data_IF_969573423553
#
_entry.id   IF_969573423553
#
_cell.length_a   1.000
_cell.length_b   1.000
_cell.length_c   1.000
_cell.angle_alpha   90.00
_cell.angle_beta   90.00
_cell.angle_gamma   90.00
#
_symmetry.space_group_name_H-M   'P 1'
#
loop_
_entity.id
_entity.type
_entity.pdbx_description
1 polymer ?
#
# COMPACT_ATOMS: atom_id res chain seq x y z
N UNK A 1 72.30 -24.64 41.76
CA UNK A 1 72.12 -24.59 40.21
C UNK A 1 70.32 -25.07 40.13
N UNK A 2 69.55 -24.46 40.11
CA UNK A 2 67.99 -25.29 40.09
C UNK A 2 67.75 -24.91 38.85
N UNK A 3 66.97 -26.11 38.19
CA UNK A 3 66.71 -25.70 36.85
C UNK A 3 64.76 -25.84 37.09
N UNK A 4 64.24 -24.44 37.03
CA UNK A 4 62.91 -24.72 36.99
C UNK A 4 62.02 -24.86 35.82
N UNK A 5 61.65 -26.14 35.65
CA UNK A 5 60.60 -26.77 34.66
C UNK A 5 59.83 -25.86 34.57
N UNK A 6 59.16 -25.08 33.33
CA UNK A 6 57.90 -24.88 33.09
C UNK A 6 57.24 -25.41 32.21
N UNK A 7 56.13 -25.57 32.76
CA UNK A 7 54.87 -26.69 32.11
C UNK A 7 53.76 -25.62 31.44
N UNK A 8 53.89 -25.49 30.17
CA UNK A 8 52.83 -25.29 28.85
C UNK A 8 52.21 -25.92 29.02
N UNK A 9 50.51 -25.54 29.65
CA UNK A 9 49.55 -26.07 29.99
C UNK A 9 49.09 -25.50 27.93
N UNK A 10 48.62 -26.86 27.38
CA UNK A 10 48.00 -26.34 26.05
C UNK A 10 46.36 -26.63 26.42
N UNK A 11 46.09 -24.95 25.94
CA UNK A 11 44.35 -25.47 26.40
C UNK A 11 43.95 -25.61 24.80
N UNK A 12 43.43 -26.86 24.08
CA UNK A 12 42.58 -27.18 22.76
C UNK A 12 41.47 -26.79 23.14
N UNK A 13 41.04 -25.59 22.53
CA UNK A 13 39.49 -25.16 22.55
C UNK A 13 38.89 -25.83 21.56
N UNK A 14 38.26 -26.65 21.74
CA UNK A 14 37.68 -27.26 20.52
C UNK A 14 36.05 -26.70 20.39
N UNK A 15 36.01 -26.16 18.74
CA UNK A 15 35.09 -25.24 18.28
C UNK A 15 34.41 -26.58 17.65
N UNK A 16 33.26 -27.05 18.84
CA UNK A 16 31.93 -27.49 18.70
C UNK A 16 31.27 -26.83 17.08
N UNK A 17 31.31 -27.33 16.03
CA UNK A 17 30.32 -26.28 14.54
C UNK A 17 29.09 -26.63 15.13
N UNK A 18 28.19 -26.39 15.90
CA UNK A 18 26.68 -26.34 15.97
C UNK A 18 26.33 -25.96 14.34
N UNK A 19 25.65 -26.81 13.66
CA UNK A 19 24.83 -26.71 12.11
C UNK A 19 23.92 -26.27 12.91
N UNK A 20 23.39 -25.45 13.32
CA UNK A 20 21.92 -24.60 13.28
C UNK A 20 20.77 -24.92 11.62
N UNK A 21 20.75 -26.12 11.91
CA UNK A 21 19.83 -26.14 10.67
C UNK A 21 18.51 -25.63 10.50
N UNK A 22 18.64 -24.63 10.40
CA UNK A 22 17.53 -23.85 10.24
C UNK A 22 16.56 -24.47 9.19
N UNK A 23 15.68 -25.67 9.08
CA UNK A 23 14.38 -25.78 8.66
C UNK A 23 13.45 -24.68 9.38
N UNK A 24 12.79 -23.86 8.92
CA UNK A 24 11.74 -23.40 9.48
C UNK A 24 10.63 -24.41 9.21
N UNK A 25 9.71 -24.81 9.92
CA UNK A 25 8.85 -26.01 9.94
C UNK A 25 8.08 -25.09 8.60
N UNK A 26 7.88 -26.16 7.78
CA UNK A 26 6.81 -26.20 6.53
C UNK A 26 5.47 -26.26 7.47
N UNK A 27 5.02 -25.70 8.13
CA UNK A 27 3.72 -25.10 8.17
C UNK A 27 3.02 -24.82 7.37
N UNK A 28 2.50 -26.08 6.53
CA UNK A 28 1.15 -25.59 5.15
C UNK A 28 0.20 -25.06 6.22
N UNK A 29 0.60 -23.69 6.67
CA UNK A 29 -0.51 -22.55 7.46
C UNK A 29 -1.11 -22.61 5.54
N UNK A 30 -2.44 -23.23 5.57
CA UNK A 30 -3.36 -23.03 4.16
C UNK A 30 -3.64 -21.38 4.66
N UNK A 31 -2.82 -20.29 4.01
CA UNK A 31 -3.20 -19.43 4.44
C UNK A 31 -4.84 -18.89 3.66
N UNK A 32 -5.61 -19.14 4.34
CA UNK A 32 -6.83 -18.61 4.08
C UNK A 32 -7.21 -17.31 4.03
N UNK A 33 -7.39 -16.88 3.13
CA UNK A 33 -7.59 -15.26 2.73
C UNK A 33 -9.15 -14.89 3.38
N UNK A 34 -9.29 -14.38 4.17
CA UNK A 34 -9.41 -14.47 5.71
C UNK A 34 -11.16 -13.88 4.91
N UNK A 35 -11.61 -13.17 3.59
CA UNK A 35 -12.69 -13.17 3.65
C UNK A 35 -13.13 -14.08 1.84
N UNK A 36 -11.95 -14.94 1.24
CA UNK A 36 -12.29 -15.50 0.13
C UNK A 36 -13.47 -17.04 0.25
N UNK A 37 -13.63 -17.45 1.74
CA UNK A 37 -14.10 -18.89 1.34
C UNK A 37 -15.58 -18.55 2.23
N UNK A 38 -15.84 -16.75 2.85
CA UNK A 38 -17.05 -16.32 3.34
C UNK A 38 -18.21 -16.31 2.63
N UNK A 39 -19.52 -16.85 2.79
CA UNK A 39 -20.58 -16.77 2.16
C UNK A 39 -21.19 -14.85 2.55
N UNK A 40 -21.22 -14.23 1.73
CA UNK A 40 -21.52 -12.78 2.19
C UNK A 40 -23.29 -12.78 0.80
N UNK A 41 -24.31 -13.29 2.35
CA UNK A 41 -26.03 -13.31 1.43
C UNK A 41 -26.40 -12.01 0.67
N UNK A 42 -25.90 -10.48 1.29
CA UNK A 42 -26.13 -9.04 0.91
C UNK A 42 -25.04 -8.93 -0.57
N UNK A 43 -24.01 -10.04 -0.29
CA UNK A 43 -23.56 -9.72 -2.33
C UNK A 43 -23.81 -10.62 -3.44
N UNK A 44 -25.02 -12.05 -2.48
CA UNK A 44 -25.45 -12.55 -3.30
C UNK A 44 -26.52 -12.42 -3.98
N UNK A 45 -27.33 -11.37 -3.37
CA UNK A 45 -28.71 -10.83 -3.25
C UNK A 45 -28.22 -9.84 -4.15
N UNK A 46 -27.47 -8.85 -4.32
CA UNK A 46 -27.07 -7.63 -5.17
C UNK A 46 -26.77 -8.29 -6.62
N UNK A 47 -25.71 -9.34 -6.70
CA UNK A 47 -25.49 -10.06 -7.69
C UNK A 47 -26.88 -10.90 -8.32
N UNK A 48 -27.67 -11.58 -7.62
CA UNK A 48 -28.86 -12.19 -8.62
C UNK A 48 -30.02 -10.64 -9.35
N UNK A 49 -30.01 -9.71 -8.66
CA UNK A 49 -30.44 -8.74 -9.04
C UNK A 49 -29.59 -7.56 -10.51
N UNK A 50 -28.60 -7.82 -10.76
CA UNK A 50 -27.80 -6.98 -11.79
C UNK A 50 -27.71 -7.50 -13.01
N UNK A 51 -27.87 -6.87 -14.20
CA UNK A 51 -27.57 -7.22 -15.37
C UNK A 51 -26.38 -7.34 -15.30
N UNK A 52 -25.61 -7.96 -16.42
CA UNK A 52 -23.93 -8.58 -17.15
C UNK A 52 -23.48 -6.56 -17.02
N UNK A 53 -24.68 -5.91 -17.85
CA UNK A 53 -23.65 -4.05 -17.62
C UNK A 53 -23.37 -3.46 -16.51
N UNK A 54 -23.91 -3.65 -15.48
CA UNK A 54 -24.14 -3.75 -14.19
C UNK A 54 -22.76 -4.09 -13.55
N UNK A 55 -22.63 -5.57 -13.61
CA UNK A 55 -21.83 -6.30 -13.13
C UNK A 55 -20.60 -6.04 -13.53
N UNK A 56 -20.57 -5.67 -14.79
CA UNK A 56 -18.99 -4.77 -15.58
C UNK A 56 -19.08 -3.55 -14.86
N UNK A 57 -20.15 -2.39 -14.71
CA UNK A 57 -19.96 -1.50 -14.23
C UNK A 57 -19.03 -1.26 -12.91
N UNK A 58 -19.00 -2.48 -12.17
CA UNK A 58 -18.72 -2.48 -10.50
C UNK A 58 -17.13 -3.01 -10.98
N UNK A 59 -16.49 -3.11 -12.09
CA UNK A 59 -15.24 -3.70 -11.84
C UNK A 59 -14.30 -2.32 -12.27
N UNK A 60 -15.14 -0.96 -12.50
CA UNK A 60 -14.41 0.31 -12.72
C UNK A 60 -14.00 0.72 -11.43
N UNK A 61 -13.32 1.46 -11.32
CA UNK A 61 -12.75 2.47 -10.38
C UNK A 61 -12.16 3.88 -11.27
N UNK A 62 -12.86 4.97 -11.63
CA UNK A 62 -12.84 6.19 -12.12
C UNK A 62 -11.77 7.08 -11.61
N UNK A 63 -11.22 7.94 -12.16
CA UNK A 63 -10.54 8.95 -11.43
C UNK A 63 -11.51 10.40 -11.66
N UNK A 64 -11.51 10.64 -10.70
CA UNK A 64 -11.84 11.85 -10.30
C UNK A 64 -11.32 13.11 -9.21
N UNK A 65 -12.15 14.14 -9.80
CA UNK A 65 -11.37 15.42 -9.51
C UNK A 65 -11.68 16.44 -8.61
N UNK A 66 -11.39 17.07 -7.27
CA UNK A 66 -12.12 18.28 -7.12
C UNK A 66 -11.67 19.40 -6.84
N UNK A 67 -10.85 19.68 -7.64
CA UNK A 67 -10.11 20.98 -8.46
C UNK A 67 -10.95 21.32 -10.07
N UNK A 68 -11.70 20.40 -10.67
CA UNK A 68 -11.74 20.52 -11.92
C UNK A 68 -13.58 21.10 -11.86
N UNK A 69 -14.23 21.61 -13.28
CA UNK A 69 -15.07 22.56 -13.27
C UNK A 69 -16.35 21.07 -13.76
N UNK A 70 -17.71 21.88 -13.76
CA UNK A 70 -18.69 21.36 -13.58
C UNK A 70 -19.05 20.09 -14.93
N UNK A 71 -18.43 20.69 -15.90
CA UNK A 71 -18.27 19.52 -16.46
C UNK A 71 -18.12 17.89 -16.45
N UNK A 72 -16.73 18.17 -15.73
CA UNK A 72 -15.97 17.00 -15.31
C UNK A 72 -17.25 16.16 -13.98
N UNK A 73 -17.65 17.29 -13.28
CA UNK A 73 -18.56 16.85 -12.33
C UNK A 73 -19.93 15.99 -13.05
N UNK A 74 -20.07 16.76 -14.02
CA UNK A 74 -21.32 15.86 -15.00
C UNK A 74 -20.81 14.71 -15.36
N UNK A 75 -19.59 14.59 -16.03
CA UNK A 75 -19.20 13.20 -16.64
C UNK A 75 -19.26 11.71 -15.43
N UNK A 76 -18.77 12.65 -14.43
CA UNK A 76 -18.52 11.46 -13.31
C UNK A 76 -20.26 11.44 -12.79
N UNK A 77 -21.04 12.09 -12.73
CA UNK A 77 -22.73 11.40 -12.05
C UNK A 77 -23.24 10.93 -13.40
N UNK A 78 -22.51 11.35 -14.81
CA UNK A 78 -23.23 10.22 -15.62
C UNK A 78 -22.73 8.26 -15.48
N UNK A 79 -21.49 8.78 -15.23
CA UNK A 79 -20.62 7.37 -14.94
C UNK A 79 -21.42 6.50 -13.73
N UNK A 80 -21.82 7.57 -12.71
CA UNK A 80 -22.38 6.95 -11.68
C UNK A 80 -23.93 6.18 -11.85
N UNK A 81 -24.57 7.33 -12.54
CA UNK A 81 -25.64 7.13 -12.71
C UNK A 81 -26.28 6.02 -14.18
N UNK A 82 -25.16 5.65 -15.14
CA UNK A 82 -25.79 5.27 -16.13
C UNK A 82 -25.04 3.70 -16.30
N UNK A 83 -23.89 3.93 -15.84
CA UNK A 83 -23.00 2.24 -15.89
C UNK A 83 -22.85 2.09 -14.54
N UNK A 84 -23.14 2.58 -13.47
CA UNK A 84 -22.76 2.05 -12.06
C UNK A 84 -21.69 1.68 -11.79
N UNK A 85 -20.52 2.36 -12.06
CA UNK A 85 -18.83 2.10 -11.61
C UNK A 85 -19.42 1.85 -10.26
N UNK A 86 -18.07 0.69 -10.03
CA UNK A 86 -17.61 0.50 -8.59
C UNK A 86 -17.25 1.40 -7.49
N UNK A 87 -16.58 2.32 -8.49
CA UNK A 87 -15.66 2.84 -7.64
C UNK A 87 -14.82 4.07 -8.04
N UNK A 88 -14.42 4.93 -7.52
CA UNK A 88 -13.93 6.72 -7.67
C UNK A 88 -11.89 6.82 -7.09
N UNK A 89 -11.04 6.83 -8.08
CA UNK A 89 -10.08 7.01 -7.09
C UNK A 89 -9.83 8.59 -7.52
N UNK A 90 -9.55 9.70 -5.76
CA UNK A 90 -9.79 11.10 -6.17
C UNK A 90 -8.39 11.43 -6.64
N UNK A 91 -7.96 12.10 -7.50
CA UNK A 91 -6.40 12.06 -8.05
C UNK A 91 -6.15 13.61 -7.49
N UNK A 92 -6.89 14.69 -7.51
CA UNK A 92 -6.60 16.37 -7.40
C UNK A 92 -7.67 17.03 -6.42
N UNK A 93 -6.98 17.75 -5.96
CA UNK A 93 -8.44 19.17 -5.36
C UNK A 93 -8.22 19.47 -3.68
N UNK A 94 -9.03 19.86 -3.24
CA UNK A 94 -8.81 20.36 -1.42
C UNK A 94 -9.77 19.40 -1.05
N UNK A 95 -9.62 19.37 0.46
CA UNK A 95 -10.26 18.63 1.39
C UNK A 95 -11.85 18.44 1.39
N UNK A 96 -12.15 19.84 1.40
CA UNK A 96 -13.51 20.14 1.84
C UNK A 96 -14.15 19.72 0.26
N UNK A 97 -13.66 20.32 -0.29
CA UNK A 97 -14.34 19.96 -1.77
C UNK A 97 -14.50 18.55 -2.22
N UNK A 98 -13.66 17.63 -1.87
CA UNK A 98 -13.71 15.72 -2.17
C UNK A 98 -14.74 15.69 -1.08
N UNK A 99 -14.91 16.01 -0.04
CA UNK A 99 -15.62 14.98 0.46
C UNK A 99 -17.58 15.81 0.17
N UNK A 100 -17.54 16.70 -0.09
CA UNK A 100 -19.03 17.30 -0.96
C UNK A 100 -19.24 16.38 -2.20
N UNK A 101 -18.26 16.51 -2.78
CA UNK A 101 -18.19 15.25 -3.83
C UNK A 101 -18.58 14.27 -3.64
N UNK A 102 -17.78 13.07 -2.46
CA UNK A 102 -17.83 12.39 -2.42
C UNK A 102 -19.41 11.77 -1.92
N UNK A 103 -20.04 12.80 -0.79
CA UNK A 103 -21.07 12.69 -0.41
C UNK A 103 -22.66 12.56 -1.63
N UNK A 104 -22.07 13.80 -2.48
CA UNK A 104 -23.05 14.15 -3.28
C UNK A 104 -22.70 12.59 -4.29
N UNK A 105 -21.57 12.01 -4.55
CA UNK A 105 -21.78 10.44 -5.94
C UNK A 105 -22.36 9.33 -4.86
N UNK A 106 -21.77 9.75 -3.69
CA UNK A 106 -22.15 8.55 -3.16
C UNK A 106 -24.25 8.62 -3.03
N UNK A 107 -24.47 9.85 -2.75
CA UNK A 107 -25.89 9.78 -2.73
C UNK A 107 -27.05 9.24 -3.67
N UNK A 108 -25.97 9.21 -4.88
CA UNK A 108 -26.87 8.87 -6.28
C UNK A 108 -26.10 7.54 -6.75
N UNK A 109 -25.48 7.12 -6.09
CA UNK A 109 -24.80 5.55 -6.47
C UNK A 109 -25.84 5.03 -5.74
N UNK A 110 -26.36 3.44 -6.68
CA UNK A 110 -27.08 2.41 -6.12
C UNK A 110 -26.66 1.62 -5.13
N UNK A 111 -25.15 1.20 -5.60
CA UNK A 111 -24.56 0.28 -4.66
C UNK A 111 -23.25 1.65 -4.56
N UNK A 112 -22.98 1.34 -3.00
CA UNK A 112 -22.12 2.23 -2.73
C UNK A 112 -20.45 2.33 -3.68
N UNK A 113 -20.16 3.23 -3.61
CA UNK A 113 -18.58 3.67 -4.14
C UNK A 113 -17.73 3.20 -3.14
N UNK A 114 -16.73 2.77 -4.07
CA UNK A 114 -15.42 2.40 -3.43
C UNK A 114 -14.91 3.48 -3.54
N UNK A 115 -14.53 4.56 -2.78
CA UNK A 115 -13.38 5.49 -2.43
C UNK A 115 -11.93 5.13 -2.93
N UNK A 116 -11.31 5.55 -3.16
CA UNK A 116 -9.51 5.21 -3.34
C UNK A 116 -8.70 6.75 -3.38
N UNK A 117 -7.62 6.69 -2.87
CA UNK A 117 -6.39 7.66 -2.87
C UNK A 117 -5.15 7.13 -2.93
N UNK A 118 -4.24 7.58 -3.51
CA UNK A 118 -2.79 7.35 -3.92
C UNK A 118 -2.80 8.55 -2.93
N UNK A 119 -2.09 7.78 -1.76
CA UNK A 119 -1.82 8.76 0.06
C UNK A 119 -0.62 8.33 0.41
N UNK A 120 0.20 7.88 -0.55
CA UNK A 120 1.71 7.46 0.28
C UNK A 120 2.52 8.19 1.44
N UNK A 121 2.19 9.30 1.17
CA UNK A 121 2.90 10.44 2.25
C UNK A 121 1.33 11.19 2.93
N UNK A 122 0.34 10.93 2.66
CA UNK A 122 -0.49 11.00 3.08
C UNK A 122 -1.78 11.79 2.18
N UNK A 123 -2.86 12.37 2.42
CA UNK A 123 -3.22 13.16 1.69
C UNK A 123 -3.12 14.42 0.84
N UNK A 124 -1.66 15.03 1.17
CA UNK A 124 -0.99 15.80 0.20
C UNK A 124 -0.09 15.43 -0.60
N UNK A 125 -0.17 14.27 -1.30
CA UNK A 125 -0.06 13.87 -2.18
C UNK A 125 -1.03 13.95 -3.32
N UNK A 126 -2.42 14.21 -3.29
CA UNK A 126 -3.33 14.43 -3.95
C UNK A 126 -4.27 15.64 -3.57
N UNK A 127 -4.12 16.26 -2.54
CA UNK A 127 -5.15 17.38 -1.99
C UNK A 127 -4.10 18.95 -1.63
N UNK A 128 -4.75 20.00 -1.78
CA UNK A 128 -4.16 20.83 -1.34
C UNK A 128 -4.68 21.31 -0.03
N UNK A 129 -4.15 22.15 0.50
CA UNK A 129 -4.74 22.90 2.48
C UNK A 129 -4.60 21.72 3.52
N UNK A 130 -3.45 20.48 2.95
CA UNK A 130 -3.70 19.64 4.22
C UNK A 130 -2.41 19.38 4.95
N UNK A 131 -1.72 18.61 5.71
CA UNK A 131 -0.77 18.58 6.36
C UNK A 131 -0.33 17.05 5.43
N UNK A 132 1.48 17.62 4.95
CA UNK A 132 2.28 16.73 4.29
C UNK A 132 3.46 16.32 5.09
N UNK A 133 3.35 14.93 5.09
CA UNK A 133 4.13 14.06 5.55
C UNK A 133 5.50 14.21 5.20
N UNK A 134 6.40 13.65 5.55
CA UNK A 134 8.02 13.17 5.15
C UNK A 134 7.77 11.86 3.61
N UNK A 135 8.47 11.87 2.71
CA UNK A 135 8.29 10.76 1.82
C UNK A 135 9.47 8.95 2.58
N UNK A 136 8.50 8.34 1.96
CA UNK A 136 8.24 7.12 2.86
C UNK A 136 10.26 6.77 2.96
N UNK A 137 11.45 7.30 2.08
CA UNK A 137 12.40 7.21 2.13
C UNK A 137 13.11 7.60 3.58
N UNK A 138 12.64 8.77 3.58
CA UNK A 138 12.50 9.77 5.52
C UNK A 138 12.03 8.86 6.20
N UNK A 139 10.82 8.15 6.52
CA UNK A 139 10.81 6.69 7.24
C UNK A 139 11.89 5.37 7.33
N UNK A 140 12.38 5.35 6.16
CA UNK A 140 12.83 3.69 5.71
C UNK A 140 14.40 4.40 6.53
N UNK A 141 14.76 5.41 6.92
CA UNK A 141 15.99 5.53 7.40
C UNK A 141 15.57 5.95 9.26
N UNK A 142 14.75 5.99 9.64
CA UNK A 142 14.34 5.63 10.86
C UNK A 142 13.98 4.43 12.01
N UNK A 143 15.13 4.52 13.13
CA UNK A 143 15.67 3.73 13.89
C UNK A 143 14.44 2.83 14.63
N UNK A 144 13.54 3.41 14.56
CA UNK A 144 11.83 2.92 15.48
C UNK A 144 10.94 2.68 14.21
N UNK A 145 10.49 1.43 14.09
CA UNK A 145 9.16 1.32 13.33
C UNK A 145 8.06 1.59 13.89
N UNK A 146 7.92 1.48 14.71
CA UNK A 146 6.87 1.64 15.50
C UNK A 146 6.68 3.23 15.17
N UNK A 147 7.45 3.83 14.79
CA UNK A 147 7.03 5.60 14.31
C UNK A 147 5.78 5.87 13.00
N UNK A 148 6.86 4.52 11.86
CA UNK A 148 5.83 4.48 10.79
C UNK A 148 4.66 3.68 10.87
N UNK A 149 4.49 3.20 11.98
CA UNK A 149 2.88 3.05 12.46
C UNK A 149 2.20 4.07 12.77
N UNK A 150 2.40 4.65 13.76
CA UNK A 150 2.14 5.91 14.27
C UNK A 150 1.42 7.13 13.21
N UNK A 151 2.95 7.10 11.88
CA UNK A 151 2.44 8.17 11.07
C UNK A 151 1.31 6.95 10.23
N UNK A 152 1.41 6.04 9.96
CA UNK A 152 0.46 5.64 9.46
C UNK A 152 -0.94 5.09 9.32
N UNK A 153 -0.68 5.76 10.80
CA UNK A 153 -2.43 5.37 12.09
C UNK A 153 -2.88 7.44 11.82
N UNK A 154 -2.38 8.03 11.77
CA UNK A 154 -2.89 9.48 11.14
C UNK A 154 -3.12 9.56 9.96
N UNK A 155 -2.44 9.14 8.76
CA UNK A 155 -2.88 9.08 7.69
C UNK A 155 -4.18 8.44 7.48
N UNK A 156 -4.33 7.34 8.15
CA UNK A 156 -5.38 6.25 7.76
C UNK A 156 -6.90 7.00 8.54
N UNK A 157 -6.68 7.74 9.77
CA UNK A 157 -7.31 8.70 10.17
C UNK A 157 -7.94 10.09 9.12
N UNK A 158 -6.73 10.59 8.89
CA UNK A 158 -7.27 11.62 7.44
C UNK A 158 -8.24 11.36 6.75
N UNK A 159 -7.49 10.10 6.06
CA UNK A 159 -8.24 9.23 4.99
C UNK A 159 -9.53 8.61 5.20
N UNK A 160 -9.98 8.21 6.36
CA UNK A 160 -11.41 8.02 7.13
C UNK A 160 -12.25 9.23 6.96
N UNK A 161 -11.70 10.47 7.42
CA UNK A 161 -12.54 11.60 7.46
C UNK A 161 -12.73 12.16 6.25
N UNK A 162 -12.11 11.75 5.26
CA UNK A 162 -12.40 12.18 3.93
C UNK A 162 -13.10 11.64 3.00
N UNK A 163 -14.04 9.98 3.77
CA UNK A 163 -14.95 9.14 3.25
C UNK A 163 -13.74 8.30 2.26
N UNK A 164 -12.45 7.98 2.61
CA UNK A 164 -11.37 7.20 1.33
C UNK A 164 -11.73 5.77 2.18
N UNK A 165 -11.58 5.13 1.66
CA UNK A 165 -11.77 3.70 1.98
C UNK A 165 -10.53 2.30 1.43
N UNK A 166 -10.26 2.96 0.49
CA UNK A 166 -8.57 2.52 -0.19
C UNK A 166 -7.27 3.01 -0.17
N UNK A 167 -6.44 2.90 0.17
CA UNK A 167 -5.21 4.30 0.04
C UNK A 167 -4.18 2.71 -0.79
N UNK A 168 -3.58 3.48 -2.30
CA UNK A 168 -3.24 2.72 -2.96
C UNK A 168 -1.66 3.50 -2.42
N UNK A 169 -1.23 2.31 -1.18
CA UNK A 169 0.18 2.49 -0.45
C UNK A 169 0.22 0.82 0.60
N UNK A 170 1.31 0.88 1.08
CA UNK A 170 2.80 1.29 0.57
C UNK A 170 3.38 1.10 -0.59
N UNK A 171 4.47 1.89 -0.70
CA UNK A 171 5.43 1.81 -2.07
C UNK A 171 6.28 1.14 -1.28
N UNK A 172 6.18 -0.65 -1.77
CA UNK A 172 7.50 -1.66 -1.18
C UNK A 172 8.32 -1.73 -2.19
N UNK A 173 8.60 -0.63 -3.21
CA UNK A 173 9.73 -1.22 -4.31
C UNK A 173 10.82 -0.84 -3.78
N UNK A 174 11.76 -2.13 -4.10
CA UNK A 174 13.77 -2.02 -3.56
C UNK A 174 14.17 -0.84 -4.55
N UNK A 175 14.27 0.34 -4.00
CA UNK A 175 15.16 1.57 -4.79
C UNK A 175 16.31 1.13 -4.88
N UNK A 176 16.98 0.17 -5.52
CA UNK A 176 18.45 -0.73 -5.75
C UNK A 176 19.19 0.47 -7.13
N UNK A 177 18.02 0.89 -7.81
CA UNK A 177 18.98 1.59 -8.75
C UNK A 177 18.44 3.02 -8.81
N UNK A 178 19.62 3.83 -8.79
CA UNK A 178 19.76 5.33 -8.29
C UNK A 178 18.89 6.50 -9.60
N UNK A 179 18.99 5.17 -11.12
CA UNK A 179 18.57 6.22 -12.39
C UNK A 179 17.36 6.19 -12.44
N UNK A 180 16.68 5.08 -11.92
CA UNK A 180 15.04 5.05 -11.45
C UNK A 180 14.29 5.84 -11.57
N UNK A 181 13.57 7.05 -12.62
CA UNK A 181 12.97 8.01 -12.72
C UNK A 181 11.79 7.97 -11.90
N UNK A 182 11.34 7.09 -11.11
CA UNK A 182 9.70 7.03 -10.87
C UNK A 182 9.68 6.88 -8.70
N UNK A 183 10.33 5.50 -8.60
CA UNK A 183 10.51 5.27 -7.45
C UNK A 183 11.42 6.09 -6.04
N UNK A 184 12.36 6.14 -6.32
CA UNK A 184 13.77 7.22 -5.58
C UNK A 184 12.77 7.12 -4.28
N UNK A 185 12.69 9.07 -3.84
CA UNK A 185 12.13 9.06 -2.36
C UNK A 185 10.56 8.67 -1.89
N UNK A 186 10.11 7.67 -3.07
CA UNK A 186 8.92 6.99 -2.69
C UNK A 186 8.94 5.28 -1.94
N UNK A 187 10.33 4.84 -2.21
CA UNK A 187 10.70 3.81 -1.17
C UNK A 187 11.01 3.88 -0.09
N UNK A 188 11.03 2.90 0.85
CA UNK A 188 11.72 3.10 1.89
C UNK A 188 12.76 2.82 2.31
N UNK A 189 13.65 2.50 0.69
CA UNK A 189 15.20 2.42 1.26
C UNK A 189 15.10 1.45 0.06
N UNK A 190 16.68 1.00 -0.14
CA UNK A 190 17.37 -0.18 -1.00
C UNK A 190 17.46 -1.57 -0.50
N UNK A 191 17.41 -1.66 1.45
CA UNK A 191 17.68 -3.15 1.86
C UNK A 191 16.07 -3.49 1.52
N UNK A 192 15.76 -4.75 1.42
CA UNK A 192 14.98 -5.39 1.18
C UNK A 192 13.85 -5.63 2.58
N UNK A 193 14.61 -6.04 3.53
CA UNK A 193 14.09 -6.39 4.87
C UNK A 193 13.76 -5.20 5.77
N UNK A 194 14.35 -4.03 5.28
CA UNK A 194 13.61 -2.65 5.95
C UNK A 194 12.51 -2.67 5.44
N UNK A 195 12.84 -2.43 4.11
CA UNK A 195 11.26 -2.28 3.13
C UNK A 195 9.97 -2.74 3.41
N UNK A 196 10.83 -4.56 3.94
CA UNK A 196 9.21 -5.40 3.80
C UNK A 196 8.71 -4.93 5.54
N UNK A 197 9.52 -4.68 6.64
CA UNK A 197 8.96 -4.09 7.60
C UNK A 197 8.54 -2.76 7.72
N UNK A 198 8.90 -2.29 7.53
CA UNK A 198 8.40 -0.72 7.15
C UNK A 198 7.37 -0.99 6.42
N UNK A 199 7.13 -1.46 5.33
CA UNK A 199 6.04 -1.88 4.36
C UNK A 199 4.63 -1.89 4.95
N UNK A 200 4.82 -3.36 6.32
CA UNK A 200 4.50 -4.22 7.09
C UNK A 200 3.68 -3.37 8.07
N UNK A 201 4.39 -2.36 8.59
CA UNK A 201 4.22 -1.61 9.39
C UNK A 201 3.10 -0.31 8.93
N UNK A 202 3.44 0.08 8.50
CA UNK A 202 2.61 1.14 7.24
C UNK A 202 1.46 0.70 6.87
N UNK A 203 1.13 -0.97 5.87
CA UNK A 203 0.00 -1.48 5.95
C UNK A 203 -1.21 -1.82 7.43
N UNK A 204 -0.42 -2.25 7.92
CA UNK A 204 -0.98 -2.74 9.29
C UNK A 204 -1.60 -1.64 9.80
N UNK A 205 -0.90 -0.30 9.88
CA UNK A 205 -1.48 1.12 10.33
C UNK A 205 -2.72 1.32 9.69
N UNK A 206 -2.57 0.99 8.72
CA UNK A 206 -3.89 1.79 7.77
C UNK A 206 -5.60 0.48 7.88
N UNK A 207 -4.78 -0.81 8.13
CA UNK A 207 -5.74 -2.02 8.02
C UNK A 207 -6.58 -1.69 9.53
N UNK A 208 -5.82 -1.42 10.28
CA UNK A 208 -6.13 -1.49 11.92
C UNK A 208 -6.98 -0.23 12.17
N UNK A 209 -6.68 0.77 11.26
CA UNK A 209 -7.43 1.52 11.09
C UNK A 209 -9.32 1.79 9.74
N UNK A 210 -9.06 0.49 9.48
CA UNK A 210 -10.26 -0.55 8.26
C UNK A 210 -10.12 0.96 7.09
N UNK A 211 -8.70 1.09 6.70
CA UNK A 211 -8.00 1.36 5.14
C UNK A 211 -7.27 0.44 4.69
N UNK A 212 -8.20 0.25 3.60
CA UNK A 212 -7.50 -0.95 2.33
C UNK A 212 -6.17 -0.67 2.13
N UNK A 213 -5.30 -1.57 2.64
CA UNK A 213 -4.05 -1.18 1.96
C UNK A 213 -3.92 -1.61 0.77
N UNK A 214 -2.69 -1.24 -0.05
CA UNK A 214 -2.28 -1.55 -1.59
C UNK A 214 -0.56 -1.71 -1.14
N UNK A 215 0.12 -3.01 -0.92
CA UNK A 215 1.49 -3.08 -1.53
C UNK A 215 1.87 -3.10 -3.10
N UNK A 216 2.58 -2.00 -3.10
CA UNK A 216 2.68 -1.49 -5.04
C UNK A 216 4.38 -1.20 -4.96
N UNK A 217 5.06 -1.87 -6.17
CA UNK A 217 4.01 -2.07 -7.65
C UNK A 217 4.69 -3.56 -8.03
N UNK A 218 3.78 -4.22 -8.14
CA UNK A 218 3.91 -5.67 -7.91
C UNK A 218 4.15 -5.93 -9.56
N UNK A 219 5.37 -6.57 -10.08
CA UNK A 219 6.30 -7.82 -9.42
C UNK A 219 7.60 -6.77 -9.03
N UNK A 220 7.54 -5.53 -8.73
CA UNK A 220 8.67 -4.56 -7.86
C UNK A 220 8.85 -3.53 -9.33
N UNK A 221 9.04 -2.27 -9.59
CA UNK A 221 9.42 -1.24 -9.92
C UNK A 221 10.79 -0.62 -9.87
N UNK A 222 11.30 -0.93 -8.50
CA UNK A 222 12.60 -0.15 -7.92
C UNK A 222 13.81 -0.43 -8.84
N UNK A 223 14.26 -1.33 -9.53
CA UNK A 223 15.37 -1.52 -10.26
C UNK A 223 15.17 -1.38 -12.04
N UNK A 224 13.93 -1.06 -12.45
CA UNK A 224 14.27 -0.25 -13.41
C UNK A 224 14.81 0.60 -14.00
N UNK A 225 14.93 1.06 -15.32
CA UNK A 225 15.53 2.37 -15.66
C UNK A 225 14.43 3.16 -16.46
N UNK A 226 13.33 3.05 -16.49
CA UNK A 226 12.30 2.63 -17.65
C UNK A 226 10.87 3.77 -16.60
N UNK A 227 10.46 4.68 -17.04
CA UNK A 227 8.67 5.01 -16.12
C UNK A 227 7.95 4.12 -17.41
N UNK A 228 7.08 3.58 -16.36
CA UNK A 228 5.73 2.52 -16.74
C UNK A 228 4.83 3.39 -17.32
N UNK A 229 5.10 4.48 -16.93
CA UNK A 229 3.32 5.68 -17.66
C UNK A 229 3.91 6.55 -19.11
N UNK A 230 5.32 5.78 -19.67
CA UNK A 230 5.79 6.52 -20.74
C UNK A 230 6.03 4.89 -21.83
N UNK A 231 6.69 4.27 -21.18
CA UNK A 231 7.00 2.85 -22.10
C UNK A 231 7.03 1.74 -21.01
N UNK A 232 6.97 0.33 -21.65
CA UNK A 232 7.08 -1.27 -20.55
C UNK A 232 8.56 -1.37 -20.00
N UNK A 233 8.21 -1.10 -19.02
CA UNK A 233 9.64 -1.75 -18.52
C UNK A 233 9.68 -3.10 -18.14
N UNK A 234 11.25 -3.72 -18.13
CA UNK A 234 11.38 -5.35 -17.95
C UNK A 234 11.91 -5.22 -16.79
N UNK A 235 11.14 -6.82 -15.78
CA UNK A 235 11.79 -6.55 -14.73
C UNK A 235 12.56 -8.31 -15.10
N UNK A 236 13.86 -8.00 -14.34
CA UNK A 236 14.81 -9.43 -15.30
C UNK A 236 15.58 -10.11 -14.13
N UNK A 237 14.52 -10.49 -13.53
CA UNK A 237 14.88 -10.87 -11.98
C UNK A 237 13.31 -12.59 -12.19
N UNK A 238 14.05 -13.50 -11.34
CA UNK A 238 13.23 -14.83 -11.50
C UNK A 238 12.63 -14.83 -9.42
#
# INVERSE_FOLDING_TARGET
MYIKSLFILLFTVGFASASFNTQLPENDVEHKIPFYDQNYPWVDSLMATMTIDQKIGQLFMVAAYSNKDAAHVKEIETLIKKYQIGGLIFMQGGPVRQVKLTNSYQSMSKIPLMIAMDAEWGPAMRLDSVISFQRQLTWGAMTYDSTVYEVGTIIAQQLKRLGVHANFAPDIDINNNYKNPVIGDRAFGEDKYNVALKGLMYMNALQDNNILACGKHFPGHGDVDADSHVTMPVVNHS
#
